data_IF_603510654943
#
_entry.id   IF_603510654943
#
_cell.length_a   1.000
_cell.length_b   1.000
_cell.length_c   1.000
_cell.angle_alpha   90.00
_cell.angle_beta   90.00
_cell.angle_gamma   90.00
#
_symmetry.space_group_name_H-M   'P 1'
#
loop_
_entity.id
_entity.type
_entity.pdbx_description
1 polymer ?
#
# COMPACT_ATOMS: atom_id res chain seq x y z
N UNK A 1 -6.26 -40.85 17.20
CA UNK A 1 -6.29 -40.06 17.40
C UNK A 1 -7.54 -38.52 17.42
N UNK A 2 -8.47 -38.86 15.82
CA UNK A 2 -9.27 -38.07 15.91
C UNK A 2 -10.33 -39.13 16.11
N UNK A 3 -10.84 -39.62 16.57
CA UNK A 3 -12.34 -40.68 17.00
C UNK A 3 -12.37 -40.34 19.21
N UNK A 4 -11.67 -39.54 19.14
CA UNK A 4 -11.94 -38.80 20.75
C UNK A 4 -11.95 -37.40 20.46
N UNK A 5 -12.58 -36.72 19.64
CA UNK A 5 -12.95 -35.49 19.36
C UNK A 5 -14.23 -35.48 19.30
N UNK A 6 -15.07 -34.19 20.28
CA UNK A 6 -16.24 -34.85 19.86
C UNK A 6 -16.82 -33.78 18.90
N UNK A 7 -18.27 -34.10 18.06
CA UNK A 7 -18.70 -33.86 16.81
C UNK A 7 -18.67 -31.85 17.37
N UNK A 8 -18.91 -31.16 17.84
CA UNK A 8 -18.32 -29.61 17.72
C UNK A 8 -16.92 -29.83 17.57
N UNK A 9 -16.38 -30.58 18.49
CA UNK A 9 -14.20 -29.97 18.04
C UNK A 9 -14.04 -30.47 16.75
N UNK A 10 -14.88 -31.51 15.97
CA UNK A 10 -14.46 -31.65 14.80
C UNK A 10 -15.06 -30.80 13.60
N UNK A 11 -16.22 -30.22 14.11
CA UNK A 11 -16.81 -29.04 13.01
C UNK A 11 -15.81 -27.64 13.11
N UNK A 12 -15.31 -27.22 14.40
CA UNK A 12 -14.66 -26.72 14.58
C UNK A 12 -13.50 -26.44 13.91
N UNK A 13 -12.65 -27.29 14.03
CA UNK A 13 -11.29 -28.05 13.34
C UNK A 13 -11.82 -27.70 11.45
N UNK A 14 -12.87 -28.52 11.54
CA UNK A 14 -13.18 -28.73 9.70
C UNK A 14 -13.37 -27.24 9.09
N UNK A 15 -13.97 -26.40 9.98
CA UNK A 15 -14.52 -25.53 9.73
C UNK A 15 -12.99 -23.88 9.62
N UNK A 16 -12.09 -24.58 10.77
CA UNK A 16 -11.29 -23.54 10.48
C UNK A 16 -9.69 -24.12 9.53
N UNK A 17 -10.40 -25.19 9.24
CA UNK A 17 -9.81 -26.09 8.19
C UNK A 17 -10.26 -25.64 7.06
N UNK A 18 -11.54 -25.42 6.31
CA UNK A 18 -12.22 -24.63 5.39
C UNK A 18 -11.93 -23.56 5.08
N UNK A 19 -11.32 -22.84 6.23
CA UNK A 19 -11.01 -21.28 6.83
C UNK A 19 -9.86 -20.98 5.58
N UNK A 20 -9.25 -22.38 6.24
CA UNK A 20 -7.39 -22.15 5.75
C UNK A 20 -6.86 -22.50 4.50
N UNK A 21 -7.91 -23.21 4.08
CA UNK A 21 -7.80 -23.85 2.43
C UNK A 21 -8.84 -23.79 1.77
N UNK A 22 -9.63 -22.60 1.77
CA UNK A 22 -10.19 -22.24 1.00
C UNK A 22 -9.26 -21.48 -0.63
N UNK A 23 -8.61 -22.82 -0.92
CA UNK A 23 -7.96 -22.50 -2.09
C UNK A 23 -9.23 -21.78 -3.24
N UNK A 24 -9.45 -20.31 -3.43
CA UNK A 24 -10.34 -20.03 -4.30
C UNK A 24 -10.08 -20.27 -5.70
N UNK A 25 -10.32 -21.31 -6.44
CA UNK A 25 -9.96 -21.60 -7.77
C UNK A 25 -10.12 -20.67 -8.39
N UNK A 26 -10.16 -19.65 -9.45
CA UNK A 26 -10.63 -18.68 -10.19
C UNK A 26 -11.23 -17.87 -9.77
N UNK A 27 -11.02 -17.04 -8.05
CA UNK A 27 -11.58 -15.57 -8.13
C UNK A 27 -10.54 -15.22 -9.11
N UNK A 28 -11.39 -14.19 -10.01
CA UNK A 28 -11.66 -13.21 -10.72
C UNK A 28 -11.18 -11.85 -10.19
N UNK A 29 -10.75 -11.01 -10.15
CA UNK A 29 -10.36 -9.73 -9.40
C UNK A 29 -10.20 -8.66 -10.33
N UNK A 30 -11.18 -7.29 -9.78
CA UNK A 30 -10.81 -5.78 -10.28
C UNK A 30 -9.77 -5.21 -9.77
N UNK A 31 -9.35 -4.25 -10.32
CA UNK A 31 -8.92 -3.07 -9.39
C UNK A 31 -10.06 -2.07 -9.63
N UNK A 32 -10.32 -1.44 -8.22
CA UNK A 32 -10.95 -0.19 -7.66
C UNK A 32 -9.77 0.59 -7.83
N UNK A 33 -10.44 1.52 -8.90
CA UNK A 33 -9.30 3.00 -9.10
C UNK A 33 -9.75 4.04 -7.81
N UNK A 34 -8.81 4.89 -7.60
CA UNK A 34 -8.87 5.63 -7.02
C UNK A 34 -10.82 6.56 -6.72
N UNK A 35 -11.02 6.92 -7.85
CA UNK A 35 -12.57 7.42 -8.16
C UNK A 35 -13.35 6.73 -7.86
N UNK A 36 -13.11 5.18 -7.73
CA UNK A 36 -14.51 4.02 -7.64
C UNK A 36 -14.47 3.68 -6.45
N UNK A 37 -13.56 4.23 -5.47
CA UNK A 37 -14.29 4.23 -3.60
C UNK A 37 -15.35 4.42 -3.06
N UNK A 38 -15.69 3.80 -2.56
CA UNK A 38 -16.56 4.62 -1.05
C UNK A 38 -16.44 3.94 0.31
N UNK A 39 -17.24 4.66 1.09
CA UNK A 39 -16.96 4.64 2.37
C UNK A 39 -17.06 2.95 2.68
N UNK A 40 -17.88 2.48 2.44
CA UNK A 40 -18.24 0.95 2.70
C UNK A 40 -16.97 0.08 2.26
N UNK A 41 -15.87 0.45 0.84
CA UNK A 41 -14.90 -0.10 1.10
C UNK A 41 -13.54 0.44 1.72
N UNK A 42 -13.61 1.17 2.50
CA UNK A 42 -12.59 1.96 3.79
C UNK A 42 -13.12 1.02 5.20
N UNK A 43 -14.17 0.65 4.85
CA UNK A 43 -14.95 -0.31 6.30
C UNK A 43 -14.03 -1.55 6.06
N UNK A 44 -14.79 -2.50 4.93
CA UNK A 44 -14.14 -3.46 4.51
C UNK A 44 -12.47 -2.99 4.26
N UNK A 45 -11.83 -2.33 4.19
CA UNK A 45 -10.18 -2.31 4.41
C UNK A 45 -9.86 -2.34 6.01
N UNK A 46 -10.86 -1.64 6.82
CA UNK A 46 -10.27 -1.82 7.87
C UNK A 46 -10.79 -3.25 8.89
N UNK A 47 -11.98 -3.80 8.34
CA UNK A 47 -11.94 -5.38 8.52
C UNK A 47 -10.63 -5.93 8.24
N UNK A 48 -10.17 -5.76 7.09
CA UNK A 48 -8.82 -7.08 6.51
C UNK A 48 -7.86 -6.20 7.54
N UNK A 49 -7.76 -5.32 7.71
CA UNK A 49 -6.22 -4.64 9.07
C UNK A 49 -6.66 -5.13 10.13
N UNK A 50 -7.62 -6.03 10.78
CA UNK A 50 -7.78 -6.16 12.40
C UNK A 50 -7.62 -7.68 12.05
N UNK A 51 -7.43 -8.56 11.16
CA UNK A 51 -6.93 -9.67 11.03
C UNK A 51 -5.78 -10.01 10.61
N UNK A 52 -4.82 -9.16 9.87
CA UNK A 52 -3.46 -8.87 9.64
C UNK A 52 -2.48 -7.83 10.16
N UNK A 53 -2.88 -6.38 11.14
CA UNK A 53 -2.22 -5.67 11.63
C UNK A 53 -2.30 -5.68 13.29
N UNK A 54 -1.59 -5.36 13.98
CA UNK A 54 -1.88 -5.21 15.79
C UNK A 54 -2.65 -4.21 15.50
N UNK A 55 -3.41 -3.62 16.64
CA UNK A 55 -4.38 -2.88 17.33
C UNK A 55 -4.01 -1.19 17.18
N UNK A 56 -2.57 -1.15 17.63
CA UNK A 56 -2.22 0.06 17.44
C UNK A 56 -1.72 0.78 15.90
N UNK A 57 -1.23 0.02 15.10
CA UNK A 57 -1.44 0.18 13.91
C UNK A 57 -2.34 0.43 12.91
N UNK A 58 -3.47 0.32 13.77
CA UNK A 58 -5.26 0.11 12.76
C UNK A 58 -5.67 2.06 12.77
N UNK A 59 -6.04 2.50 11.63
CA UNK A 59 -6.81 3.58 11.71
C UNK A 59 -7.85 3.27 11.29
N UNK A 60 -8.86 3.78 11.83
CA UNK A 60 -10.58 3.60 11.97
C UNK A 60 -10.97 4.30 10.30
N UNK A 61 -12.36 3.71 9.90
CA UNK A 61 -12.33 3.80 8.28
C UNK A 61 -12.83 5.71 8.34
N UNK A 62 -13.02 6.04 9.27
CA UNK A 62 -13.24 7.37 9.55
C UNK A 62 -11.84 8.65 8.82
N UNK A 63 -10.87 7.87 9.91
CA UNK A 63 -9.94 8.54 9.44
C UNK A 63 -9.52 8.60 8.25
N UNK A 64 -9.07 6.70 7.33
CA UNK A 64 -8.89 6.65 5.99
C UNK A 64 -9.20 7.49 5.45
N UNK A 65 -10.89 7.48 5.25
CA UNK A 65 -11.60 7.42 4.26
C UNK A 65 -11.65 9.74 3.98
N UNK A 66 -11.29 10.40 5.63
CA UNK A 66 -11.33 11.44 5.73
C UNK A 66 -9.51 11.85 4.87
N UNK A 67 -8.42 11.32 4.93
CA UNK A 67 -7.65 11.42 3.80
C UNK A 67 -7.54 10.97 2.85
N UNK A 68 -8.70 10.42 1.83
CA UNK A 68 -9.04 9.98 0.80
C UNK A 68 -9.54 10.67 -0.12
N UNK A 69 -10.54 11.61 0.83
CA UNK A 69 -11.71 12.71 0.85
C UNK A 69 -10.76 14.37 0.25
N UNK A 70 -9.69 14.20 1.55
CA UNK A 70 -8.83 15.39 1.39
C UNK A 70 -7.74 15.15 -0.06
N UNK A 71 -7.66 13.60 -0.52
CA UNK A 71 -6.62 13.68 -2.23
C UNK A 71 -7.17 11.76 -2.33
N UNK A 72 -8.14 11.99 -3.20
CA UNK A 72 -8.53 10.64 -3.80
C UNK A 72 -7.19 9.62 -4.07
N UNK A 73 -6.09 10.51 -4.69
CA UNK A 73 -5.50 9.17 -4.91
C UNK A 73 -4.20 8.53 -3.70
N UNK A 74 -5.09 8.90 -2.73
CA UNK A 74 -4.26 7.96 -1.63
C UNK A 74 -4.83 6.70 -1.07
N UNK A 75 -5.40 6.39 -2.21
CA UNK A 75 -5.67 4.59 -1.84
C UNK A 75 -6.59 4.26 -3.68
N UNK A 76 -5.84 2.49 -3.43
CA UNK A 76 -6.02 1.69 -4.38
C UNK A 76 -6.26 0.59 -4.06
N UNK A 77 -7.19 -0.11 -4.45
CA UNK A 77 -7.85 -1.51 -4.38
C UNK A 77 -7.99 -2.67 -4.81
N UNK A 78 -8.00 -3.94 -4.81
CA UNK A 78 -8.21 -5.00 -5.33
C UNK A 78 -9.69 -5.67 -4.75
N UNK A 79 -10.67 -5.65 -5.70
CA UNK A 79 -12.23 -6.65 -4.91
C UNK A 79 -12.10 -7.96 -5.70
N UNK A 80 -12.70 -8.73 -5.51
CA UNK A 80 -13.02 -9.84 -5.54
C UNK A 80 -14.40 -10.10 -6.40
N UNK A 81 -14.61 -10.07 -7.79
CA UNK A 81 -15.47 -10.23 -8.45
C UNK A 81 -16.53 -11.26 -7.69
N UNK A 82 -16.55 -12.25 -7.37
CA UNK A 82 -17.34 -12.98 -6.92
C UNK A 82 -17.57 -12.62 -5.45
N UNK A 83 -16.99 -12.02 -4.35
CA UNK A 83 -18.02 -11.47 -3.37
C UNK A 83 -18.43 -10.01 -3.84
N UNK A 84 -17.59 -9.28 -4.33
CA UNK A 84 -18.24 -8.22 -4.34
C UNK A 84 -17.40 -6.88 -3.43
N UNK A 85 -16.59 -7.67 -2.70
CA UNK A 85 -15.58 -7.23 -1.73
C UNK A 85 -14.13 -6.94 -1.67
N UNK A 86 -14.20 -5.54 -1.50
CA UNK A 86 -12.26 -5.21 -1.31
C UNK A 86 -11.44 -6.66 -0.80
N UNK A 87 -10.41 -6.99 -1.18
CA UNK A 87 -9.62 -8.01 -0.88
C UNK A 87 -8.09 -7.58 -0.36
N UNK A 88 -8.26 -6.51 -0.66
CA UNK A 88 -6.72 -5.89 -0.45
C UNK A 88 -6.31 -4.41 -1.58
N UNK A 89 -5.13 -3.75 -0.48
CA UNK A 89 -5.67 -2.26 -0.77
C UNK A 89 -3.97 -1.50 -0.42
N UNK A 90 -3.80 -0.96 -1.21
CA UNK A 90 -2.59 -0.05 -0.77
C UNK A 90 -3.05 1.22 -0.04
N UNK A 91 -2.65 2.33 1.16
CA UNK A 91 -2.87 3.47 1.19
C UNK A 91 -1.46 3.80 1.06
N UNK A 92 -1.26 4.93 0.12
CA UNK A 92 -0.30 5.92 -0.09
C UNK A 92 -0.71 7.41 0.02
N UNK A 93 0.15 8.16 0.49
CA UNK A 93 -0.30 9.38 1.04
C UNK A 93 0.75 10.17 0.66
N UNK A 94 0.34 11.32 0.08
CA UNK A 94 1.10 12.49 -0.65
C UNK A 94 1.99 13.23 0.81
N UNK A 95 2.71 13.58 1.01
CA UNK A 95 3.12 14.12 2.67
C UNK A 95 3.86 15.07 2.76
N UNK A 96 3.85 16.52 3.44
CA UNK A 96 4.38 17.36 3.42
C UNK A 96 6.39 16.79 3.72
N UNK A 97 7.05 17.83 3.73
CA UNK A 97 8.94 17.94 3.85
C UNK A 97 8.65 17.40 5.62
N UNK A 98 8.40 18.27 6.65
CA UNK A 98 8.19 18.16 7.17
C UNK A 98 7.82 16.96 8.04
N UNK A 99 6.74 15.78 7.65
CA UNK A 99 6.24 14.69 8.07
C UNK A 99 7.68 13.16 7.29
N UNK A 100 7.75 13.67 6.06
CA UNK A 100 9.16 12.91 5.95
C UNK A 100 10.25 12.90 6.68
N UNK A 101 10.67 14.08 7.23
CA UNK A 101 11.81 13.94 7.98
C UNK A 101 11.53 13.50 9.20
N UNK A 102 10.47 13.19 9.98
CA UNK A 102 9.51 13.16 11.37
C UNK A 102 9.98 11.58 11.66
N UNK A 103 8.96 11.10 10.06
CA UNK A 103 9.57 9.45 9.45
C UNK A 103 10.80 9.19 10.06
N UNK A 104 11.26 9.80 8.87
CA UNK A 104 12.69 9.49 8.31
C UNK A 104 13.41 9.41 9.79
N UNK A 105 13.67 10.02 10.91
CA UNK A 105 13.96 10.24 12.49
C UNK A 105 14.01 9.31 12.99
N UNK A 106 12.64 8.50 13.24
CA UNK A 106 11.81 7.73 13.91
C UNK A 106 10.58 8.05 15.30
N UNK A 107 10.76 9.88 14.69
CA UNK A 107 10.04 10.20 15.85
C UNK A 107 8.48 10.25 15.55
N UNK A 108 8.36 9.88 14.43
CA UNK A 108 6.62 10.08 14.15
C UNK A 108 5.97 8.79 14.66
N UNK A 109 4.71 8.99 14.86
CA UNK A 109 3.52 8.04 15.15
C UNK A 109 2.49 7.82 14.14
N UNK A 110 2.16 7.20 13.73
CA UNK A 110 0.87 6.41 12.52
C UNK A 110 -0.36 7.03 13.61
N UNK A 111 -0.84 6.98 14.54
CA UNK A 111 -1.48 7.92 15.61
C UNK A 111 -1.81 9.32 15.10
N UNK A 112 -0.86 10.04 14.65
CA UNK A 112 -0.73 12.02 14.90
C UNK A 112 -0.63 11.56 13.64
N UNK A 113 -0.87 11.20 12.61
CA UNK A 113 -1.40 11.50 10.91
C UNK A 113 -2.50 12.27 10.89
N UNK A 114 -2.69 13.20 10.45
CA UNK A 114 -3.59 13.75 10.50
C UNK A 114 -3.91 14.69 8.72
N UNK A 115 -4.85 14.80 7.97
CA UNK A 115 -5.08 15.71 6.95
C UNK A 115 -3.99 16.80 6.70
N UNK A 116 -3.37 17.50 8.07
CA UNK A 116 -2.69 18.72 7.70
C UNK A 116 -1.09 18.18 7.31
N UNK A 117 -0.80 17.04 7.51
CA UNK A 117 0.19 16.88 7.05
C UNK A 117 0.32 16.16 5.34
N UNK A 118 -0.92 16.25 4.70
CA UNK A 118 -1.22 15.22 3.81
C UNK A 118 -0.73 17.04 2.68
N UNK A 119 -0.16 15.86 1.36
CA UNK A 119 -0.35 17.41 0.22
C UNK A 119 -1.78 16.96 -0.52
N UNK A 120 -2.01 17.94 -1.58
CA UNK A 120 -2.86 17.21 -2.72
C UNK A 120 -2.37 17.18 -3.79
N UNK A 121 -2.66 16.48 -4.80
CA UNK A 121 -2.46 16.18 -6.18
C UNK A 121 -2.84 17.22 -6.73
N UNK A 122 -2.89 18.79 -6.57
CA UNK A 122 -3.61 19.71 -6.94
C UNK A 122 -2.86 20.55 -8.05
N UNK A 123 -1.51 20.36 -8.36
CA UNK A 123 -0.88 21.24 -9.18
C UNK A 123 0.53 20.52 -9.54
N UNK A 124 1.22 20.59 -10.98
CA UNK A 124 2.42 19.92 -11.49
C UNK A 124 3.76 20.18 -10.43
N UNK A 125 4.22 18.96 -9.59
CA UNK A 125 5.18 18.71 -8.38
C UNK A 125 5.88 17.88 -8.02
N UNK A 126 6.83 18.18 -7.61
CA UNK A 126 7.69 16.65 -6.91
C UNK A 126 7.05 16.51 -5.82
N UNK A 127 6.68 14.86 -4.99
CA UNK A 127 6.01 14.69 -4.22
C UNK A 127 7.17 13.82 -3.16
N UNK A 128 6.97 13.74 -2.31
CA UNK A 128 7.53 12.88 -1.15
C UNK A 128 5.97 11.73 -0.71
N UNK A 129 6.23 10.62 -0.79
CA UNK A 129 5.31 9.68 -0.30
C UNK A 129 5.66 8.98 1.10
N UNK A 130 4.34 8.34 1.50
CA UNK A 130 4.44 7.80 2.86
C UNK A 130 3.54 6.60 2.39
N UNK A 131 3.91 5.49 2.37
CA UNK A 131 2.98 3.96 2.36
C UNK A 131 2.90 3.66 3.54
N UNK A 132 1.20 4.36 3.92
CA UNK A 132 1.20 3.89 4.81
C UNK A 132 0.52 2.49 5.30
N UNK A 133 0.10 1.80 4.52
CA UNK A 133 -0.44 0.74 4.06
C UNK A 133 -0.27 -0.11 3.08
N UNK A 134 -0.04 -1.68 3.17
CA UNK A 134 -0.35 -2.62 2.66
C UNK A 134 -0.40 -3.74 2.64
N UNK A 135 -2.00 -4.20 2.30
CA UNK A 135 -2.75 -5.60 3.05
C UNK A 135 -3.13 -6.17 1.89
N UNK A 136 -3.37 -7.40 1.87
CA UNK A 136 -3.79 -8.51 1.47
C UNK A 136 -5.21 -9.03 2.88
N UNK A 137 -6.05 -9.71 2.16
CA UNK A 137 -6.90 -10.47 3.06
C UNK A 137 -6.03 -12.16 3.21
N UNK A 138 -5.75 -12.35 4.02
CA UNK A 138 -5.54 -13.51 4.68
C UNK A 138 -5.88 -14.71 3.53
N UNK A 139 -7.27 -14.99 3.22
CA UNK A 139 -7.64 -15.68 1.76
C UNK A 139 -6.88 -16.05 0.72
N UNK A 140 -6.73 -14.41 0.07
CA UNK A 140 -5.63 -14.16 -1.10
C UNK A 140 -4.58 -14.09 -1.22
N UNK A 141 -3.55 -14.05 -0.05
CA UNK A 141 -2.60 -13.62 -0.22
C UNK A 141 -1.85 -14.59 -0.62
N UNK A 142 -1.92 -15.78 -1.04
CA UNK A 142 -1.22 -16.80 -2.40
C UNK A 142 -1.67 -16.46 -3.73
N UNK A 143 -2.26 -15.76 -4.06
CA UNK A 143 -3.17 -15.53 -5.58
C UNK A 143 -2.54 -14.26 -6.35
N UNK A 144 -2.84 -13.98 -7.71
CA UNK A 144 -2.21 -12.95 -8.08
C UNK A 144 -3.21 -11.84 -7.52
N UNK A 145 -4.01 -11.51 -6.74
CA UNK A 145 -3.92 -10.52 -6.16
C UNK A 145 -3.37 -8.83 -5.74
N UNK A 146 -2.04 -9.55 -5.04
CA UNK A 146 -1.17 -8.61 -5.04
C UNK A 146 -0.33 -8.04 -6.33
N UNK A 147 0.11 -9.02 -7.06
CA UNK A 147 0.92 -8.43 -8.51
C UNK A 147 0.13 -7.86 -9.23
N UNK A 148 -1.38 -7.85 -8.59
CA UNK A 148 -2.23 -7.21 -9.72
C UNK A 148 -2.37 -5.43 -9.40
N UNK A 149 -2.62 -5.88 -7.49
CA UNK A 149 -2.63 -4.60 -7.46
C UNK A 149 -1.46 -3.40 -7.01
N UNK A 150 0.02 -4.41 -7.18
CA UNK A 150 0.97 -3.68 -7.02
C UNK A 150 1.42 -2.91 -8.09
N UNK A 151 0.78 -3.56 -9.52
CA UNK A 151 0.90 -3.41 -11.44
C UNK A 151 0.24 -2.18 -11.10
N UNK A 152 -1.22 -2.09 -10.68
CA UNK A 152 -2.04 -0.74 -10.70
C UNK A 152 -1.63 0.53 -10.20
N UNK A 153 -0.72 0.40 -8.55
CA UNK A 153 -0.42 1.25 -7.90
C UNK A 153 0.92 2.03 -9.18
N UNK A 154 1.74 0.98 -10.01
CA UNK A 154 2.59 1.58 -11.10
C UNK A 154 2.18 1.98 -11.61
N UNK A 155 0.98 1.58 -12.38
CA UNK A 155 0.54 2.29 -13.49
C UNK A 155 -0.45 3.87 -12.86
N UNK A 156 -1.30 3.30 -11.79
CA UNK A 156 -1.34 5.09 -11.21
C UNK A 156 0.04 6.05 -11.03
N UNK A 157 0.75 5.70 -10.84
CA UNK A 157 1.98 6.42 -10.69
C UNK A 157 2.65 7.24 -12.06
N UNK A 158 2.44 6.51 -12.93
CA UNK A 158 2.62 6.59 -14.49
C UNK A 158 1.35 7.85 -14.82
N UNK A 159 0.41 7.28 -14.58
CA UNK A 159 -0.64 8.34 -14.93
C UNK A 159 -0.37 9.45 -14.39
N UNK A 160 -0.47 9.87 -13.08
CA UNK A 160 -0.12 11.03 -12.49
C UNK A 160 1.27 11.45 -12.78
N UNK A 161 2.30 11.35 -13.23
CA UNK A 161 3.57 11.28 -14.12
C UNK A 161 3.28 12.29 -15.87
N UNK A 162 2.53 11.44 -16.27
CA UNK A 162 1.96 11.76 -17.81
C UNK A 162 0.92 12.50 -18.06
N UNK A 163 0.05 13.00 -16.80
CA UNK A 163 -1.35 13.41 -17.23
C UNK A 163 -1.35 14.47 -16.21
N UNK A 164 -0.84 14.84 -15.45
CA UNK A 164 -0.90 15.38 -14.26
C UNK A 164 0.88 16.47 -13.55
N UNK A 165 1.52 15.65 -14.71
CA UNK A 165 3.13 15.94 -14.41
C UNK A 165 3.38 16.15 -13.08
N UNK A 166 2.64 15.00 -11.99
CA UNK A 166 3.05 14.82 -10.57
C UNK A 166 4.06 13.81 -10.34
N UNK A 167 5.25 14.18 -9.46
CA UNK A 167 6.05 12.88 -9.24
C UNK A 167 6.90 13.10 -8.38
N UNK A 168 6.77 11.67 -7.89
CA UNK A 168 7.17 11.18 -6.75
C UNK A 168 8.73 11.18 -6.28
N UNK A 169 9.66 11.85 -5.71
CA UNK A 169 11.01 12.11 -5.72
C UNK A 169 11.32 10.93 -4.45
N UNK A 170 10.41 11.11 -3.58
CA UNK A 170 10.75 10.24 -2.30
C UNK A 170 9.99 9.10 -1.73
N UNK A 171 10.20 7.99 -1.48
CA UNK A 171 9.65 6.78 -0.44
C UNK A 171 9.66 6.58 0.67
N UNK A 172 9.10 6.57 1.44
CA UNK A 172 9.36 6.26 2.90
C UNK A 172 8.10 5.28 3.53
N UNK A 173 8.20 3.79 3.97
CA UNK A 173 7.54 3.65 4.66
C UNK A 173 7.91 2.70 5.79
N UNK A 174 7.38 2.42 6.94
CA UNK A 174 6.98 1.63 7.72
C UNK A 174 7.07 0.21 7.71
N UNK A 175 7.88 -0.77 8.25
CA UNK A 175 7.29 -2.20 8.22
C UNK A 175 7.52 -2.63 9.00
N UNK A 176 6.15 -3.61 9.45
CA UNK A 176 6.26 -3.67 11.10
C UNK A 176 5.92 -5.52 10.84
N UNK A 177 5.88 -5.69 9.75
CA UNK A 177 6.12 -7.67 8.99
C UNK A 177 6.87 -8.09 8.22
N UNK A 178 7.16 -9.28 8.48
CA UNK A 178 8.24 -9.86 7.56
C UNK A 178 8.21 -9.95 6.03
N UNK A 179 6.22 -9.92 5.41
CA UNK A 179 5.64 -9.64 4.27
C UNK A 179 6.01 -7.96 4.52
N UNK A 180 5.69 -7.17 5.16
CA UNK A 180 6.34 -5.72 4.84
C UNK A 180 7.55 -5.63 4.32
N UNK A 181 8.80 -5.71 4.86
CA UNK A 181 10.14 -5.51 5.23
C UNK A 181 10.22 -6.73 3.51
N UNK A 182 9.62 -7.69 2.71
CA UNK A 182 9.70 -8.46 1.22
C UNK A 182 9.38 -7.17 0.48
N UNK A 183 7.98 -6.76 0.90
CA UNK A 183 7.71 -5.69 0.02
C UNK A 183 8.63 -4.53 -0.20
N UNK A 184 8.94 -4.08 0.73
CA UNK A 184 9.88 -2.91 0.70
C UNK A 184 10.89 -3.26 -0.78
N UNK A 185 11.60 -4.59 -0.17
CA UNK A 185 12.75 -4.96 -0.83
C UNK A 185 12.43 -5.24 -2.28
N UNK A 186 11.03 -5.48 -2.66
CA UNK A 186 10.15 -5.69 -4.09
C UNK A 186 10.23 -3.93 -5.04
N UNK A 187 10.02 -3.28 -4.27
CA UNK A 187 10.12 -1.49 -4.15
C UNK A 187 11.21 -0.72 -4.36
N UNK A 188 12.74 -1.84 -4.24
CA UNK A 188 13.81 -1.44 -4.16
C UNK A 188 14.39 -0.88 -3.13
N UNK A 189 13.21 -0.59 -1.78
CA UNK A 189 13.50 0.48 -0.83
C UNK A 189 14.37 0.64 -0.29
N UNK A 190 15.45 1.18 0.70
CA UNK A 190 16.72 0.44 1.79
C UNK A 190 16.41 0.96 3.13
N UNK A 191 16.80 -0.15 3.82
CA UNK A 191 16.18 -0.02 5.29
C UNK A 191 17.40 1.13 5.70
N UNK A 192 16.57 2.41 6.29
CA UNK A 192 17.25 3.52 6.89
C UNK A 192 17.29 3.55 8.57
N UNK A 193 16.30 2.88 9.36
CA UNK A 193 16.39 2.67 10.91
C UNK A 193 15.82 1.79 11.43
N UNK A 194 15.88 1.20 12.70
CA UNK A 194 14.97 0.50 12.76
C UNK A 194 14.59 1.41 14.10
N UNK A 195 13.20 1.09 14.59
CA UNK A 195 12.45 2.17 15.27
C UNK A 195 12.71 1.84 17.08
N UNK A 196 11.98 2.23 17.96
CA UNK A 196 11.88 1.65 19.49
C UNK A 196 11.45 0.16 19.85
N UNK A 197 10.07 0.29 18.59
CA UNK A 197 9.16 -0.15 18.69
C UNK A 197 8.93 -1.41 17.90
N UNK A 198 10.60 -2.34 17.19
CA UNK A 198 10.76 -3.18 16.62
C UNK A 198 10.21 -3.42 15.64
N UNK A 199 9.85 -2.23 14.94
CA UNK A 199 9.72 -1.55 13.17
C UNK A 199 10.70 -1.12 12.48
N UNK A 200 10.94 -1.52 11.88
CA UNK A 200 12.17 -0.85 10.22
C UNK A 200 11.49 0.06 9.63
N UNK A 201 12.10 1.18 8.93
CA UNK A 201 11.75 2.71 8.37
C UNK A 201 12.77 1.96 6.99
N UNK A 202 11.88 2.08 5.59
CA UNK A 202 12.46 1.64 4.50
C UNK A 202 12.15 2.77 3.55
N UNK A 203 12.94 3.26 2.54
CA UNK A 203 13.08 4.58 1.57
C UNK A 203 13.84 4.47 0.79
N UNK A 204 13.76 5.23 -0.58
CA UNK A 204 14.12 5.76 -1.47
C UNK A 204 13.91 6.95 -2.21
N UNK A 205 15.19 7.51 -2.66
CA UNK A 205 14.89 8.18 -3.89
C UNK A 205 14.51 8.00 -4.78
N UNK A 206 13.51 7.93 -5.74
CA UNK A 206 12.94 7.76 -6.67
C UNK A 206 13.86 8.04 -8.23
N UNK A 207 14.80 9.50 -8.10
CA UNK A 207 15.40 9.86 -9.14
C UNK A 207 16.65 8.39 -9.71
N UNK A 208 16.64 8.52 -11.13
CA UNK A 208 17.38 7.88 -11.77
C UNK A 208 18.78 8.48 -11.94
N UNK A 209 20.20 7.43 -11.18
CA UNK A 209 20.23 6.13 -11.31
C UNK A 209 19.90 5.43 -10.16
N UNK A 210 19.52 6.02 -9.24
CA UNK A 210 19.38 5.50 -7.88
C UNK A 210 18.57 4.16 -7.45
N UNK A 211 17.45 4.69 -8.20
CA UNK A 211 16.12 3.75 -8.09
C UNK A 211 15.77 2.74 -9.39
N UNK A 212 15.72 1.14 -9.36
CA UNK A 212 15.50 0.81 -10.30
C UNK A 212 14.36 -0.29 -10.13
N UNK A 213 13.22 -0.54 -10.67
CA UNK A 213 12.00 -1.63 -10.52
C UNK A 213 12.04 -2.41 -12.05
N UNK A 214 11.85 -4.10 -11.58
CA UNK A 214 12.10 -5.01 -12.38
C UNK A 214 11.12 -5.62 -13.45
N UNK A 215 9.56 -4.99 -13.01
CA UNK A 215 8.27 -5.34 -13.31
C UNK A 215 8.08 -3.92 -15.04
N UNK A 216 7.32 -4.91 -15.74
CA UNK A 216 7.17 -4.03 -17.32
C UNK A 216 6.68 -2.74 -16.69
N UNK A 217 5.84 -2.58 -16.12
CA UNK A 217 5.43 -1.39 -15.49
C UNK A 217 6.27 0.27 -14.56
N UNK A 218 7.11 -1.11 -13.87
CA UNK A 218 7.87 -0.21 -13.32
C UNK A 218 9.23 0.52 -13.98
N UNK A 219 9.83 -0.20 -15.02
CA UNK A 219 10.77 -0.34 -16.42
C UNK A 219 9.96 1.26 -16.78
N UNK A 220 8.87 1.18 -17.15
CA UNK A 220 7.85 2.09 -18.20
C UNK A 220 7.92 3.47 -17.35
N UNK A 221 7.29 2.80 -15.73
CA UNK A 221 7.60 4.50 -14.81
C UNK A 221 9.11 5.41 -14.77
N UNK A 222 10.12 4.36 -14.76
CA UNK A 222 11.34 5.05 -14.53
C UNK A 222 11.76 5.67 -16.01
N UNK A 223 11.72 5.53 -17.32
CA UNK A 223 11.49 6.09 -18.71
C UNK A 223 11.08 7.43 -18.33
N UNK A 224 9.80 7.34 -17.46
CA UNK A 224 9.36 8.61 -17.66
C UNK A 224 9.85 9.85 -16.92
N UNK A 225 10.25 9.01 -15.35
CA UNK A 225 11.01 9.83 -14.65
C UNK A 225 12.70 10.47 -15.34
N UNK A 226 13.60 9.50 -15.88
CA UNK A 226 14.86 9.96 -16.38
C UNK A 226 14.43 10.51 -17.38
N UNK A 227 13.11 10.76 -18.33
CA UNK A 227 13.35 11.68 -19.07
C UNK A 227 13.17 13.10 -18.38
N UNK A 228 11.80 12.99 -17.67
CA UNK A 228 11.91 14.41 -16.71
C UNK A 228 13.04 15.02 -16.27
N UNK A 229 13.50 13.80 -15.63
CA UNK A 229 15.21 14.23 -14.92
C UNK A 229 15.98 15.00 -15.80
N UNK A 230 16.25 14.10 -16.98
CA UNK A 230 17.02 14.89 -17.99
C UNK A 230 16.51 16.61 -18.94
N UNK A 231 15.36 16.62 -19.00
CA UNK A 231 15.08 18.35 -19.39
C UNK A 231 15.03 19.02 -17.73
N UNK A 232 14.46 18.57 -16.57
CA UNK A 232 15.71 19.93 -15.73
C UNK A 232 16.64 19.80 -15.67
N UNK A 233 17.52 19.18 -15.83
CA UNK A 233 19.28 18.80 -15.71
C UNK A 233 19.41 19.83 -16.87
N UNK A 234 19.17 19.99 -18.01
CA UNK A 234 19.01 21.18 -19.06
C UNK A 234 18.59 22.54 -18.65
N UNK A 235 18.28 22.40 -17.77
CA UNK A 235 17.35 24.24 -17.11
C UNK A 235 18.65 24.78 -16.35
N UNK A 236 19.20 23.72 -15.25
CA UNK A 236 20.23 24.23 -14.68
C UNK A 236 21.60 23.88 -14.97
#
# INVERSE_FOLDING_TARGET
KLAELSMTAILEWYSKYLLHNKIIPHDKFEIVWPEDLNYNDFVTMYEIDQLVLREDLIAPPQITYAWYQYNNYTHIAIRSIVTQKVIGYFTVLPITDQLYEDIQSGYFKDNDLSTDNLRKYDIPDFYKLYIACVCIHPNYQNTSAFNRLYNALLKMMIELATEREIYVTNIITEASTIQGEKFCKILGLKRLLNTKINTKIYGATLLPPSWQLRSSFGTKLMKYYKEKYEELRELF
#
